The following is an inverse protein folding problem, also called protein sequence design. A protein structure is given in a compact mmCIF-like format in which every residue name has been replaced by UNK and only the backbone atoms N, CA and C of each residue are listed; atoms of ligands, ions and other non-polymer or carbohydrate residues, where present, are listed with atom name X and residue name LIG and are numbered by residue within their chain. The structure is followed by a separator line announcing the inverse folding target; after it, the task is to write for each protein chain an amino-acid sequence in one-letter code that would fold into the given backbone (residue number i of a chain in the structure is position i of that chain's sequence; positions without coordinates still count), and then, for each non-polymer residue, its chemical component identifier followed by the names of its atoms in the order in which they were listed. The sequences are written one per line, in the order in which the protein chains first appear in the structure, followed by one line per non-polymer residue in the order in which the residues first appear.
data_IF_801105332280
#
_entry.id   IF_801105332280
#
_cell.length_a   1.000
_cell.length_b   1.000
_cell.length_c   1.000
_cell.angle_alpha   90.00
_cell.angle_beta   90.00
_cell.angle_gamma   90.00
#
_symmetry.space_group_name_H-M   'P 1'
#
loop_
_entity.id
_entity.type
_entity.pdbx_description
1 polymer ?
#
# COMPACT_ATOMS: atom_id res chain seq x y z
N UNK A 1 6.21 47.84 5.78
CA UNK A 1 5.52 47.41 4.34
C UNK A 1 5.69 46.00 4.53
N UNK A 2 4.63 45.46 5.27
CA UNK A 2 5.33 43.47 5.19
C UNK A 2 4.41 43.26 4.33
N UNK A 3 4.74 43.14 3.33
CA UNK A 3 3.69 41.98 1.96
C UNK A 3 3.49 40.49 2.73
N UNK A 4 3.01 39.91 3.68
CA UNK A 4 2.32 38.91 3.86
C UNK A 4 2.18 38.05 2.67
N UNK A 5 2.92 37.34 2.45
CA UNK A 5 2.91 35.69 1.11
C UNK A 5 1.61 35.17 1.64
N UNK A 6 0.82 35.48 0.97
CA UNK A 6 -0.06 34.13 1.32
C UNK A 6 0.25 33.15 0.30
N UNK A 7 0.91 31.96 0.96
CA UNK A 7 1.10 30.75 0.38
C UNK A 7 -0.20 29.84 0.25
N UNK A 8 -0.96 30.07 -0.97
CA UNK A 8 -1.80 28.91 -0.72
C UNK A 8 -1.44 28.15 -2.08
N UNK A 9 -1.02 26.72 -1.33
CA UNK A 9 -0.45 25.56 -1.94
C UNK A 9 -1.89 24.58 -1.49
N UNK A 10 -2.82 24.51 -2.31
CA UNK A 10 -4.06 23.59 -2.00
C UNK A 10 -4.19 22.82 -3.15
N UNK A 11 -2.57 22.09 -4.07
CA UNK A 11 -2.52 21.11 -4.60
C UNK A 11 -3.28 19.78 -3.81
N UNK A 12 -4.49 19.47 -4.04
CA UNK A 12 -4.86 18.68 -3.92
C UNK A 12 -4.85 17.01 -4.84
N UNK A 13 -3.89 16.53 -4.62
CA UNK A 13 -3.57 14.99 -4.50
C UNK A 13 -4.22 14.21 -4.59
N UNK A 14 -4.82 13.74 -5.50
CA UNK A 14 -6.36 12.89 -5.54
C UNK A 14 -6.12 11.29 -5.68
N UNK A 15 -4.90 11.35 -4.85
CA UNK A 15 -4.80 10.16 -4.85
C UNK A 15 -4.98 10.12 -2.97
N UNK A 16 -5.82 9.33 -2.17
CA UNK A 16 -6.33 8.92 -0.78
C UNK A 16 -5.76 7.88 0.16
N UNK A 17 -4.93 7.03 -0.93
CA UNK A 17 -3.99 5.81 -0.22
C UNK A 17 -2.78 5.69 -0.75
N UNK A 18 -1.86 5.30 0.46
CA UNK A 18 -0.76 4.46 -0.16
C UNK A 18 -1.05 3.07 -0.05
N UNK A 19 -0.60 2.42 -1.68
CA UNK A 19 -0.70 1.13 -1.44
C UNK A 19 0.80 0.37 -1.41
N UNK A 20 0.94 0.06 0.00
CA UNK A 20 2.21 -0.42 0.55
C UNK A 20 2.80 -2.07 0.02
N UNK A 21 3.70 -2.64 -0.77
CA UNK A 21 3.73 -3.90 -1.20
C UNK A 21 5.39 -4.70 -0.93
N UNK A 22 5.03 -5.33 0.09
CA UNK A 22 6.24 -6.04 0.70
C UNK A 22 7.58 -6.54 -0.24
N UNK A 23 8.20 -5.87 -0.71
CA UNK A 23 8.89 -6.85 -1.60
C UNK A 23 10.42 -7.72 -1.37
N UNK A 24 11.07 -7.63 -0.31
CA UNK A 24 12.32 -7.68 0.97
C UNK A 24 12.21 -8.20 1.83
N UNK A 25 12.38 -9.13 2.11
CA UNK A 25 12.00 -9.75 3.67
C UNK A 25 12.70 -8.84 4.76
N UNK A 26 11.80 -8.70 6.10
CA UNK A 26 12.88 -7.67 6.89
C UNK A 26 13.74 -8.86 8.05
N UNK A 27 13.90 -9.87 7.78
CA UNK A 27 14.66 -11.03 8.51
C UNK A 27 15.90 -10.70 8.48
N UNK A 28 16.75 -10.69 9.18
CA UNK A 28 17.62 -10.45 10.14
C UNK A 28 18.02 -8.62 10.50
N UNK A 29 17.30 -7.47 9.70
CA UNK A 29 17.03 -6.63 9.93
C UNK A 29 16.84 -5.95 11.18
N UNK A 30 17.30 -4.29 11.66
CA UNK A 30 17.05 -4.32 13.40
C UNK A 30 15.32 -4.46 13.59
N UNK A 31 15.28 -4.19 14.88
CA UNK A 31 13.94 -5.04 15.61
C UNK A 31 13.14 -3.56 14.74
N UNK A 32 13.39 -1.78 15.07
CA UNK A 32 12.85 -1.06 14.75
C UNK A 32 12.44 -1.25 13.00
N UNK A 33 13.06 -1.70 12.32
CA UNK A 33 12.77 -2.07 11.18
C UNK A 33 11.49 -3.36 10.72
N UNK A 34 11.64 -4.08 12.01
CA UNK A 34 10.65 -5.06 12.03
C UNK A 34 9.63 -4.33 12.37
N UNK A 35 9.46 -3.89 13.40
CA UNK A 35 8.33 -2.99 14.03
C UNK A 35 7.72 -2.60 12.98
N UNK A 36 8.30 -1.52 12.13
CA UNK A 36 7.76 -0.39 11.27
C UNK A 36 6.62 -1.13 10.15
N UNK A 37 7.68 -2.27 9.91
CA UNK A 37 6.88 -3.37 8.79
C UNK A 37 5.34 -3.73 9.68
N UNK A 38 5.38 -4.16 10.58
CA UNK A 38 4.51 -4.83 11.43
C UNK A 38 3.46 -3.71 11.35
N UNK A 39 3.42 -2.32 11.86
CA UNK A 39 3.34 -1.19 12.27
C UNK A 39 2.30 -1.06 10.98
N UNK A 40 2.96 -1.33 9.71
CA UNK A 40 2.07 -0.68 8.28
C UNK A 40 1.29 -2.19 7.97
N UNK A 41 1.15 -3.10 8.73
CA UNK A 41 0.39 -4.22 8.24
C UNK A 41 1.40 -5.51 7.70
N UNK A 42 2.72 -5.19 7.50
CA UNK A 42 3.56 -6.16 6.27
C UNK A 42 4.07 -7.09 7.12
N UNK A 43 3.63 -8.41 7.01
CA UNK A 43 4.02 -9.48 7.82
C UNK A 43 4.60 -10.46 7.08
N UNK A 44 4.14 -11.08 5.48
CA UNK A 44 4.13 -11.59 4.86
C UNK A 44 5.39 -11.18 3.64
N UNK A 45 5.95 -12.22 2.95
CA UNK A 45 6.24 -11.45 1.43
C UNK A 45 5.45 -11.18 0.53
N UNK A 46 5.35 -9.99 -0.31
CA UNK A 46 4.53 -9.59 -1.58
C UNK A 46 2.77 -9.24 -0.92
N UNK A 47 2.86 -9.26 0.40
CA UNK A 47 1.54 -8.76 0.69
C UNK A 47 1.63 -6.92 0.83
N UNK A 48 0.25 -6.76 0.36
CA UNK A 48 -0.11 -5.56 0.27
C UNK A 48 -0.71 -4.73 1.03
N UNK A 49 -0.71 -3.47 1.69
CA UNK A 49 -1.72 -3.09 2.54
C UNK A 49 -2.08 -1.84 1.93
N UNK A 50 -2.77 -1.03 2.76
CA UNK A 50 -3.57 -0.01 2.04
C UNK A 50 -3.64 1.01 3.26
N UNK A 51 -2.78 2.40 3.28
CA UNK A 51 -2.66 3.32 4.22
C UNK A 51 -3.22 4.52 3.78
N UNK A 52 -4.06 5.36 4.47
CA UNK A 52 -4.26 6.88 4.21
C UNK A 52 -3.35 7.70 3.64
N UNK A 53 -2.89 8.48 2.86
CA UNK A 53 -1.89 9.45 2.82
C UNK A 53 -1.77 10.84 3.95
N UNK A 54 -0.63 10.25 5.17
CA UNK A 54 -0.41 11.50 6.15
C UNK A 54 1.40 11.12 6.41
N UNK A 55 1.61 12.19 6.75
CA UNK A 55 3.34 12.49 7.21
C UNK A 55 3.63 11.25 8.43
N UNK A 56 2.91 10.44 9.62
CA UNK A 56 3.01 9.42 10.03
C UNK A 56 3.44 8.05 9.26
N UNK A 57 2.49 7.88 8.16
CA UNK A 57 2.68 6.58 7.53
C UNK A 57 3.73 6.92 6.28
N UNK A 58 3.78 8.27 5.61
CA UNK A 58 4.99 8.33 4.97
C UNK A 58 6.37 8.33 5.48
N UNK A 59 6.75 8.58 6.82
CA UNK A 59 7.61 8.34 7.63
C UNK A 59 8.01 6.86 7.74
N UNK A 60 7.20 5.99 8.14
CA UNK A 60 7.55 4.89 7.86
C UNK A 60 7.88 4.29 6.71
N UNK A 61 6.96 4.41 5.86
CA UNK A 61 7.64 4.11 4.17
C UNK A 61 9.08 4.29 3.95
N UNK A 62 9.32 5.35 4.48
CA UNK A 62 10.85 6.47 4.00
C UNK A 62 12.14 5.37 4.74
N UNK A 63 11.31 4.90 6.02
CA UNK A 63 12.19 3.71 7.09
C UNK A 63 12.16 2.71 6.17
N UNK A 64 11.43 2.36 5.57
CA UNK A 64 11.37 0.97 4.64
C UNK A 64 11.80 1.11 3.43
N UNK A 65 11.97 2.22 2.52
CA UNK A 65 12.39 2.63 1.18
C UNK A 65 12.74 1.51 0.46
N UNK A 66 13.95 0.69 1.18
CA UNK A 66 14.64 -0.66 0.38
C UNK A 66 13.78 -1.88 0.30
N UNK A 67 12.80 -2.12 1.23
CA UNK A 67 12.38 -2.84 1.38
C UNK A 67 10.91 -3.18 0.60
N UNK A 68 9.93 -2.15 0.72
CA UNK A 68 8.79 -1.79 -0.26
C UNK A 68 8.86 -1.40 -1.35
N UNK A 69 7.70 -1.34 -2.11
CA UNK A 69 7.00 -0.68 -2.92
C UNK A 69 5.75 0.04 -2.79
N UNK A 70 5.73 1.56 -2.98
CA UNK A 70 4.83 1.85 -2.91
C UNK A 70 4.27 2.66 -4.43
N UNK A 71 2.50 2.87 -4.25
CA UNK A 71 2.05 3.27 -5.50
C UNK A 71 1.11 4.11 -4.70
N UNK A 72 0.54 5.48 -5.32
CA UNK A 72 -0.24 6.23 -4.56
C UNK A 72 -1.80 6.22 -5.80
N UNK A 73 -2.97 5.59 -4.98
CA UNK A 73 -4.28 5.42 -5.50
C UNK A 73 -4.97 5.98 -4.99
N UNK A 74 -6.37 6.23 -5.34
CA UNK A 74 -7.30 7.01 -5.39
C UNK A 74 -7.95 6.08 -4.68
N UNK A 75 -8.32 5.14 -4.39
CA UNK A 75 -8.78 3.99 -3.71
C UNK A 75 -8.53 2.98 -2.80
N UNK A 76 -8.97 2.33 -2.06
CA UNK A 76 -8.74 0.59 -1.85
C UNK A 76 -9.76 -0.36 -2.63
N UNK A 77 -9.19 -1.15 -3.07
CA UNK A 77 -10.13 -2.21 -4.17
C UNK A 77 -11.03 -2.84 -3.60
N UNK A 78 -12.42 -2.71 -3.62
CA UNK A 78 -13.29 -3.63 -3.46
C UNK A 78 -13.24 -5.08 -3.78
N UNK A 79 -14.10 -5.96 -2.94
CA UNK A 79 -14.00 -7.25 -3.01
C UNK A 79 -14.47 -7.41 -4.46
N UNK A 80 -15.70 -6.77 -4.84
CA UNK A 80 -15.62 -7.02 -6.33
C UNK A 80 -14.61 -6.90 -7.82
N UNK A 81 -13.92 -5.63 -7.37
CA UNK A 81 -13.17 -5.71 -8.49
C UNK A 81 -11.78 -6.16 -8.25
N UNK A 82 -11.21 -7.20 -7.15
CA UNK A 82 -10.19 -7.88 -6.64
C UNK A 82 -11.06 -9.18 -7.15
N UNK A 83 -12.56 -9.38 -7.69
CA UNK A 83 -12.54 -10.90 -8.16
C UNK A 83 -13.06 -10.68 -10.08
N UNK A 84 -12.67 -9.29 -10.48
CA UNK A 84 -13.05 -8.94 -11.61
C UNK A 84 -11.77 -9.32 -12.02
N UNK A 85 -10.75 -8.65 -11.59
CA UNK A 85 -8.95 -8.73 -11.85
C UNK A 85 -8.72 -10.24 -11.70
N UNK A 86 -9.28 -11.24 -11.45
CA UNK A 86 -9.08 -12.62 -11.51
C UNK A 86 -8.61 -12.79 -13.15
N UNK A 87 -7.90 -14.03 -13.29
CA UNK A 87 -7.68 -14.15 -14.26
C UNK A 87 -9.07 -15.53 -14.37
N UNK A 88 -9.28 -15.59 -15.65
CA UNK A 88 -10.46 -17.04 -15.95
C UNK A 88 -9.68 -18.07 -15.48
N UNK A 89 -10.46 -18.78 -14.97
CA UNK A 89 -10.37 -20.55 -15.19
C UNK A 89 -10.37 -21.18 -16.07
N UNK A 90 -8.99 -21.84 -16.22
CA UNK A 90 -8.85 -22.29 -17.73
C UNK A 90 -9.77 -23.96 -17.57
N UNK A 91 -10.78 -23.90 -16.97
CA UNK A 91 -11.15 -25.00 -17.33
C UNK A 91 -13.09 -25.00 -16.46
N UNK A 92 -13.79 -25.26 -17.16
CA UNK A 92 -14.96 -25.82 -16.85
C UNK A 92 -15.28 -27.14 -16.17
N UNK A 93 -16.54 -27.06 -15.43
CA UNK A 93 -16.83 -28.13 -14.66
C UNK A 93 -17.58 -29.27 -15.58
N UNK A 94 -17.23 -30.17 -16.19
CA UNK A 94 -18.61 -30.75 -17.20
C UNK A 94 -19.74 -31.57 -16.45
N UNK A 95 -19.27 -31.97 -15.19
CA UNK A 95 -20.19 -33.18 -14.16
C UNK A 95 -19.81 -33.17 -12.72
N UNK A 96 -20.16 -33.28 -11.58
CA UNK A 96 -20.02 -33.81 -10.43
C UNK A 96 -20.61 -35.14 -9.85
N UNK A 97 -19.24 -35.83 -10.00
CA UNK A 97 -19.65 -36.94 -9.62
C UNK A 97 -20.22 -37.44 -8.23
N UNK A 98 -21.33 -37.70 -7.90
CA UNK A 98 -21.83 -38.13 -6.02
C UNK A 98 -21.47 -39.32 -5.83
#
# INVERSE_FOLDING_TARGET
MMQRRLFTSSAKTAADYYKITLKRSAIGLPQDIRAASKTLGLVRLHQTSYKPVNASNAGLILKLKELVQVQVVDHIPTTQELKAAKPPRGYTVVGRKL
#
